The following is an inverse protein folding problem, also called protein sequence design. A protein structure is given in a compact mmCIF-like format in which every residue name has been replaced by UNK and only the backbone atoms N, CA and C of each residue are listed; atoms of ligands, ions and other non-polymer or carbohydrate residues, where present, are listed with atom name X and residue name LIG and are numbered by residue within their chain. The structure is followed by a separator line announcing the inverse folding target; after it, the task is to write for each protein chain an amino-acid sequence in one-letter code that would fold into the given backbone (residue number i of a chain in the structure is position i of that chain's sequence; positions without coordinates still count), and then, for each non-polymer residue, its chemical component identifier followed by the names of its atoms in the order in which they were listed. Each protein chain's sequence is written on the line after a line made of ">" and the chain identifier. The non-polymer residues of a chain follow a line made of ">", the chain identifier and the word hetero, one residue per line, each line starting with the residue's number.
data_IF_079908397228
#
_entry.id   IF_079908397228
#
_cell.length_a   1.000
_cell.length_b   1.000
_cell.length_c   1.000
_cell.angle_alpha   90.00
_cell.angle_beta   90.00
_cell.angle_gamma   90.00
#
_symmetry.space_group_name_H-M   'P 1'
#
loop_
_entity.id
_entity.type
_entity.pdbx_description
1 polymer ?
#
# COMPACT_ATOMS: atom_id res chain seq x y z
N UNK A 1 9.26 70.26 -69.62
CA UNK A 1 10.46 71.00 -68.64
C UNK A 1 10.08 70.67 -66.91
N UNK A 2 11.33 70.36 -65.86
CA UNK A 2 10.96 70.30 -64.55
C UNK A 2 10.40 69.47 -64.19
N UNK A 3 11.02 68.10 -63.44
CA UNK A 3 11.75 68.05 -62.34
C UNK A 3 10.67 67.91 -61.01
N UNK A 4 10.50 66.54 -60.36
CA UNK A 4 11.25 65.42 -59.95
C UNK A 4 10.78 65.50 -58.48
N UNK A 5 10.33 64.40 -58.21
CA UNK A 5 10.29 63.55 -56.49
C UNK A 5 10.63 62.07 -56.63
N UNK A 6 11.68 61.87 -55.94
CA UNK A 6 12.05 60.40 -55.40
C UNK A 6 11.03 59.88 -53.85
N UNK A 7 10.18 58.92 -54.07
CA UNK A 7 9.44 58.65 -52.72
C UNK A 7 9.87 57.31 -52.40
N UNK A 8 11.06 57.01 -51.53
CA UNK A 8 11.32 55.50 -51.30
C UNK A 8 10.30 55.12 -50.16
N UNK A 9 9.36 53.75 -50.72
CA UNK A 9 9.12 53.37 -49.67
C UNK A 9 10.02 52.12 -48.79
N UNK A 10 10.03 52.48 -47.74
CA UNK A 10 10.73 51.38 -47.07
C UNK A 10 9.26 50.54 -46.30
N UNK A 11 9.83 49.68 -46.66
CA UNK A 11 9.05 48.25 -46.68
C UNK A 11 8.96 48.01 -45.17
N UNK A 12 7.75 47.75 -44.56
CA UNK A 12 7.67 47.69 -42.80
C UNK A 12 7.98 46.57 -42.45
N UNK A 13 9.00 45.70 -42.04
CA UNK A 13 8.78 44.35 -41.71
C UNK A 13 7.99 44.18 -40.39
N UNK A 14 6.98 43.97 -40.24
CA UNK A 14 6.01 43.23 -39.27
C UNK A 14 6.52 41.87 -38.65
N UNK A 15 7.33 42.61 -37.73
CA UNK A 15 7.85 41.61 -36.40
C UNK A 15 6.83 41.10 -36.12
N UNK A 16 5.94 39.66 -36.17
CA UNK A 16 5.14 39.33 -35.24
C UNK A 16 5.79 38.41 -34.24
N UNK A 17 5.59 38.72 -33.39
CA UNK A 17 6.41 38.38 -32.18
C UNK A 17 5.13 36.88 -31.90
N UNK A 18 5.55 36.06 -32.03
CA UNK A 18 5.18 34.78 -31.61
C UNK A 18 5.76 35.08 -29.85
N UNK A 19 4.39 34.93 -29.43
CA UNK A 19 4.24 34.73 -27.75
C UNK A 19 4.09 33.08 -27.96
N UNK A 20 5.51 32.54 -27.76
CA UNK A 20 5.31 30.80 -27.08
C UNK A 20 4.84 30.77 -26.04
N UNK A 21 3.60 30.36 -26.05
CA UNK A 21 2.58 29.90 -25.22
C UNK A 21 3.29 29.00 -24.31
N UNK A 22 4.08 28.95 -23.23
CA UNK A 22 4.54 28.21 -22.77
C UNK A 22 3.76 27.10 -22.22
N UNK A 23 3.65 26.21 -22.55
CA UNK A 23 2.55 24.80 -22.90
C UNK A 23 3.01 24.75 -21.36
N UNK A 24 2.90 24.59 -20.23
CA UNK A 24 3.11 24.07 -18.95
C UNK A 24 2.51 22.54 -19.30
N UNK A 25 3.18 21.50 -19.54
CA UNK A 25 3.44 20.25 -20.14
C UNK A 25 3.91 19.81 -18.80
N UNK A 26 3.72 19.17 -17.79
CA UNK A 26 4.16 18.38 -16.58
C UNK A 26 4.89 17.05 -17.54
N UNK A 27 6.24 17.42 -17.30
CA UNK A 27 7.34 16.28 -18.00
C UNK A 27 6.85 14.84 -17.60
N UNK A 28 6.38 13.68 -18.65
CA UNK A 28 6.90 12.42 -18.39
C UNK A 28 7.37 11.98 -17.26
N UNK A 29 8.44 12.28 -17.21
CA UNK A 29 9.63 11.79 -16.38
C UNK A 29 9.26 12.51 -14.98
N UNK A 30 8.36 13.27 -14.81
CA UNK A 30 8.25 13.99 -13.49
C UNK A 30 7.05 12.35 -12.73
N UNK A 31 6.68 12.14 -13.42
CA UNK A 31 5.38 11.15 -12.57
C UNK A 31 6.01 9.96 -12.72
N UNK A 32 7.24 9.56 -13.61
CA UNK A 32 8.05 8.35 -13.49
C UNK A 32 8.93 8.52 -11.66
N UNK A 33 9.61 9.69 -11.71
CA UNK A 33 10.41 10.27 -10.71
C UNK A 33 9.54 9.56 -9.40
N UNK A 34 8.32 10.38 -9.27
CA UNK A 34 7.62 10.18 -8.33
C UNK A 34 7.39 8.80 -7.95
N UNK A 35 6.45 8.25 -9.01
CA UNK A 35 6.54 6.91 -8.52
C UNK A 35 7.25 5.74 -8.35
N UNK A 36 8.85 6.61 -8.63
CA UNK A 36 9.88 5.50 -8.39
C UNK A 36 10.72 6.05 -7.06
N UNK A 37 10.08 7.25 -6.38
CA UNK A 37 10.40 7.37 -4.98
C UNK A 37 9.52 7.11 -4.26
N UNK A 38 8.16 7.07 -4.66
CA UNK A 38 7.47 6.61 -3.88
C UNK A 38 7.58 5.01 -3.33
N UNK A 39 7.72 4.01 -4.43
CA UNK A 39 8.32 2.92 -4.30
C UNK A 39 9.64 2.34 -3.76
N UNK A 40 10.65 3.01 -3.62
CA UNK A 40 12.03 2.95 -3.04
C UNK A 40 11.21 3.58 -1.63
N UNK A 41 10.38 4.31 -1.11
CA UNK A 41 10.09 4.80 0.45
C UNK A 41 9.32 3.30 0.84
N UNK A 42 8.81 2.49 0.06
CA UNK A 42 7.67 1.55 0.53
C UNK A 42 8.59 0.66 0.50
N UNK A 43 9.70 0.58 -0.02
CA UNK A 43 10.70 -0.71 -0.06
C UNK A 43 11.36 -0.60 1.55
N UNK A 44 11.83 0.55 1.78
CA UNK A 44 12.39 0.90 2.88
C UNK A 44 11.59 1.07 4.33
N UNK A 45 10.13 1.19 4.04
CA UNK A 45 8.97 0.90 5.04
C UNK A 45 8.82 -0.75 4.84
N UNK A 46 8.83 -1.40 4.18
CA UNK A 46 8.72 -2.79 4.29
C UNK A 46 9.85 -3.51 5.07
N UNK A 47 11.22 -3.29 5.15
CA UNK A 47 12.60 -3.45 5.81
C UNK A 47 12.02 -3.38 7.26
N UNK A 48 11.28 -2.03 7.68
CA UNK A 48 10.92 -1.52 9.00
C UNK A 48 10.09 -2.81 10.02
N UNK A 49 8.76 -2.68 9.00
CA UNK A 49 7.64 -3.34 8.97
C UNK A 49 7.75 -5.02 9.49
N UNK A 50 8.63 -5.48 8.39
CA UNK A 50 9.13 -7.00 8.94
C UNK A 50 9.79 -7.18 10.46
N UNK A 51 10.29 -6.38 10.86
CA UNK A 51 10.63 -6.44 12.17
C UNK A 51 10.44 -7.02 13.81
N UNK A 52 8.82 -6.06 13.46
CA UNK A 52 7.76 -7.22 14.62
C UNK A 52 7.49 -8.94 14.65
N UNK A 53 7.27 -9.25 13.04
CA UNK A 53 7.29 -10.12 13.14
C UNK A 53 8.57 -11.34 13.07
N UNK A 54 10.12 -11.07 12.74
CA UNK A 54 10.82 -11.83 12.45
C UNK A 54 11.09 -11.87 14.55
N UNK A 55 10.96 -10.56 15.12
CA UNK A 55 11.02 -10.52 16.40
C UNK A 55 10.43 -11.66 16.90
N UNK A 56 8.87 -11.69 16.37
CA UNK A 56 7.40 -12.69 17.13
C UNK A 56 7.84 -13.72 16.58
N UNK A 57 8.71 -14.08 15.41
CA UNK A 57 8.67 -15.43 15.03
C UNK A 57 9.77 -16.13 15.76
N UNK A 58 11.10 -15.18 16.39
CA UNK A 58 12.21 -15.81 17.28
C UNK A 58 11.77 -16.28 19.02
N UNK A 59 10.49 -15.55 19.26
CA UNK A 59 10.18 -16.05 20.85
C UNK A 59 9.37 -16.98 20.59
N UNK A 60 8.58 -16.84 19.70
CA UNK A 60 7.47 -18.46 19.20
C UNK A 60 8.85 -19.75 19.19
N UNK A 61 10.02 -19.74 19.36
CA UNK A 61 10.54 -20.76 19.30
C UNK A 61 11.24 -21.49 17.87
N UNK A 62 10.79 -20.61 17.14
CA UNK A 62 11.72 -21.04 15.60
C UNK A 62 13.27 -20.57 15.99
N UNK A 63 13.98 -21.87 16.52
CA UNK A 63 15.11 -21.86 17.18
C UNK A 63 15.86 -22.41 15.84
N UNK A 64 16.79 -21.29 15.24
CA UNK A 64 17.76 -21.85 14.19
C UNK A 64 18.21 -23.15 14.44
N UNK A 65 18.43 -24.15 13.78
CA UNK A 65 18.94 -25.48 13.80
C UNK A 65 19.30 -26.23 14.98
N UNK A 66 18.54 -27.10 15.27
CA UNK A 66 18.80 -27.98 16.13
C UNK A 66 19.89 -27.73 17.68
N UNK A 67 19.59 -27.44 19.02
CA UNK A 67 20.74 -26.99 19.83
C UNK A 67 21.86 -27.48 20.07
N UNK A 68 21.67 -28.91 19.47
CA UNK A 68 22.86 -30.23 19.39
C UNK A 68 23.46 -30.06 18.06
N UNK A 69 22.89 -29.45 16.73
CA UNK A 69 23.98 -29.14 15.73
C UNK A 69 24.58 -27.82 15.82
N UNK A 70 24.27 -26.84 16.58
CA UNK A 70 25.17 -25.55 17.13
C UNK A 70 26.00 -25.81 18.01
N UNK A 71 26.11 -26.42 18.95
CA UNK A 71 26.79 -27.28 19.88
C UNK A 71 28.02 -28.11 18.95
N UNK A 72 27.40 -28.81 17.81
CA UNK A 72 28.67 -29.98 17.56
C UNK A 72 29.50 -28.53 16.28
N UNK A 73 28.78 -27.98 16.20
CA UNK A 73 29.25 -27.14 15.04
C UNK A 73 30.39 -25.73 16.09
N UNK A 74 29.85 -25.30 16.76
CA UNK A 74 30.95 -24.27 17.51
C UNK A 74 32.23 -24.76 17.73
N UNK A 75 32.74 -25.69 17.82
CA UNK A 75 34.27 -26.27 17.73
C UNK A 75 34.56 -25.46 16.72
N UNK A 76 34.17 -25.04 15.49
CA UNK A 76 34.81 -24.39 14.30
C UNK A 76 34.27 -23.33 13.91
N UNK A 77 35.11 -21.75 13.79
CA UNK A 77 35.03 -20.54 13.97
C UNK A 77 34.41 -20.37 13.08
N UNK A 78 34.77 -20.74 11.48
CA UNK A 78 34.31 -20.76 10.44
C UNK A 78 32.90 -20.91 10.41
N UNK A 79 32.84 -21.97 10.55
CA UNK A 79 31.27 -22.51 10.67
C UNK A 79 30.28 -22.18 11.14
N UNK A 80 30.32 -21.82 12.75
CA UNK A 80 29.46 -21.19 13.51
C UNK A 80 29.22 -19.57 13.09
N UNK A 81 30.37 -18.69 12.30
CA UNK A 81 29.85 -17.58 11.13
C UNK A 81 28.98 -18.08 10.00
N UNK A 82 28.81 -18.97 9.51
CA UNK A 82 27.73 -19.78 8.73
C UNK A 82 26.63 -19.87 9.05
N UNK A 83 27.08 -20.97 10.41
CA UNK A 83 25.18 -21.39 11.01
C UNK A 83 24.88 -20.24 11.32
N UNK A 84 25.18 -19.30 12.01
CA UNK A 84 24.32 -18.06 12.59
C UNK A 84 23.83 -17.27 11.79
N UNK A 85 24.84 -16.91 10.18
CA UNK A 85 24.63 -16.43 9.38
C UNK A 85 22.88 -17.01 8.09
N UNK A 86 23.02 -18.50 8.33
CA UNK A 86 22.04 -19.18 7.51
C UNK A 86 20.61 -19.01 8.63
N UNK A 87 21.19 -19.35 9.80
CA UNK A 87 19.94 -19.01 11.28
C UNK A 87 19.11 -17.25 11.01
N UNK A 88 19.68 -16.58 11.20
CA UNK A 88 19.32 -15.38 10.95
C UNK A 88 18.33 -15.12 9.48
N UNK A 89 19.21 -15.42 8.41
CA UNK A 89 18.40 -15.70 7.37
C UNK A 89 17.11 -16.38 7.52
N UNK A 90 17.08 -17.36 8.08
CA UNK A 90 15.90 -18.47 7.88
C UNK A 90 14.71 -17.30 8.99
N UNK A 91 15.35 -17.11 9.76
CA UNK A 91 13.96 -16.26 10.68
C UNK A 91 13.55 -14.94 10.07
N UNK A 92 14.57 -13.95 9.42
CA UNK A 92 13.94 -12.93 8.56
C UNK A 92 12.99 -13.92 7.47
N UNK A 93 13.64 -14.73 6.80
CA UNK A 93 12.63 -14.96 5.80
C UNK A 93 11.40 -15.74 6.40
N UNK A 94 10.86 -16.43 7.22
CA UNK A 94 9.77 -16.68 8.42
C UNK A 94 8.99 -15.39 8.89
N UNK A 95 9.55 -14.56 9.56
CA UNK A 95 8.51 -13.36 9.70
C UNK A 95 8.63 -12.03 8.35
N UNK A 96 9.52 -12.26 7.24
CA UNK A 96 9.21 -11.55 5.58
C UNK A 96 7.58 -12.23 5.48
N UNK A 97 7.79 -13.72 5.21
CA UNK A 97 6.57 -14.35 5.00
C UNK A 97 5.20 -14.32 6.03
N UNK A 98 5.39 -14.13 7.32
CA UNK A 98 4.33 -13.58 8.15
C UNK A 98 3.70 -12.82 8.23
N UNK A 99 4.43 -11.23 7.60
CA UNK A 99 4.34 -10.21 7.63
C UNK A 99 3.86 -10.28 6.18
N UNK A 100 3.97 -10.29 5.59
CA UNK A 100 3.48 -10.55 4.03
C UNK A 100 2.25 -11.29 3.74
N UNK A 101 1.72 -11.88 4.28
CA UNK A 101 0.30 -12.76 4.67
C UNK A 101 -0.53 -11.56 5.45
N UNK A 102 -0.20 -11.30 6.41
CA UNK A 102 -0.96 -9.91 7.19
C UNK A 102 -0.96 -8.63 5.93
N UNK A 103 0.22 -8.88 5.43
CA UNK A 103 0.14 -6.68 4.39
C UNK A 103 -0.81 -7.24 3.11
N UNK A 104 -0.99 -8.25 2.71
CA UNK A 104 -1.57 -8.80 1.89
C UNK A 104 -3.18 -8.78 1.91
N UNK A 105 -3.40 -8.90 3.29
CA UNK A 105 -4.86 -9.31 3.43
C UNK A 105 -5.55 -8.14 4.16
N UNK A 106 -4.47 -7.38 4.23
CA UNK A 106 -5.01 -5.37 4.44
C UNK A 106 -4.64 -4.57 3.20
N UNK A 107 -3.65 -5.19 2.17
CA UNK A 107 -3.97 -4.23 0.96
C UNK A 107 -4.94 -4.73 -0.09
N UNK A 108 -5.68 -6.34 0.03
CA UNK A 108 -6.50 -6.80 -1.09
C UNK A 108 -7.13 -5.89 -1.04
N UNK A 109 -7.87 -5.27 -0.11
CA UNK A 109 -9.32 -4.46 -0.58
C UNK A 109 -8.79 -3.22 -1.38
N UNK A 110 -7.85 -2.84 -0.57
CA UNK A 110 -7.33 -1.21 -1.65
C UNK A 110 -7.08 -1.36 -3.06
N UNK A 111 -6.60 -2.64 -3.19
CA UNK A 111 -6.39 -2.93 -4.71
C UNK A 111 -7.59 -3.01 -5.59
N UNK A 112 -8.28 -3.85 -4.86
CA UNK A 112 -9.78 -4.18 -5.28
C UNK A 112 -10.82 -3.19 -5.68
N UNK A 113 -10.88 -2.26 -4.61
CA UNK A 113 -11.45 -1.06 -5.08
C UNK A 113 -10.83 -0.09 -5.55
N UNK A 114 -9.36 0.05 -5.83
CA UNK A 114 -8.62 0.81 -6.70
C UNK A 114 -8.89 0.78 -8.41
N UNK A 115 -9.53 -1.07 -8.51
CA UNK A 115 -9.61 -1.41 -9.86
C UNK A 115 -11.05 -1.59 -10.66
N UNK A 116 -11.55 -0.30 -11.32
CA UNK A 116 -12.72 -0.11 -11.84
C UNK A 116 -12.96 -1.42 -12.41
N UNK A 117 -12.55 -2.16 -13.56
CA UNK A 117 -12.89 -2.52 -14.26
C UNK A 117 -13.31 -4.08 -13.56
N UNK A 118 -13.14 -4.31 -11.71
CA UNK A 118 -13.36 -5.25 -10.88
C UNK A 118 -14.99 -4.40 -10.62
N UNK A 119 -14.68 -3.40 -10.02
CA UNK A 119 -15.81 -2.84 -9.28
C UNK A 119 -17.14 -2.94 -10.21
N UNK A 120 -16.83 -2.69 -11.44
CA UNK A 120 -17.89 -2.90 -12.61
C UNK A 120 -18.57 -4.06 -12.70
N UNK A 121 -17.81 -5.22 -12.76
CA UNK A 121 -17.75 -6.53 -13.16
C UNK A 121 -18.89 -7.31 -11.65
N UNK A 122 -18.28 -6.62 -10.42
CA UNK A 122 -18.91 -7.01 -8.82
C UNK A 122 -20.37 -6.30 -9.26
N UNK A 123 -20.35 -4.63 -9.88
CA UNK A 123 -21.79 -3.93 -9.23
C UNK A 123 -22.78 -5.11 -10.43
N UNK A 124 -22.23 -5.28 -12.10
CA UNK A 124 -22.99 -6.19 -12.51
C UNK A 124 -23.54 -7.14 -12.13
N UNK A 125 -22.64 -7.61 -11.76
CA UNK A 125 -23.02 -9.26 -10.74
C UNK A 125 -23.81 -9.18 -9.95
N UNK A 126 -23.87 -7.91 -8.55
CA UNK A 126 -24.66 -7.82 -7.81
C UNK A 126 -26.24 -7.08 -8.28
N UNK A 127 -26.21 -6.64 -9.45
CA UNK A 127 -27.34 -6.58 -9.99
C UNK A 127 -28.13 -7.61 -10.85
N UNK A 128 -27.13 -8.20 -11.07
CA UNK A 128 -27.79 -9.64 -11.88
C UNK A 128 -28.41 -10.55 -11.11
N UNK A 129 -27.64 -10.65 -10.05
CA UNK A 129 -27.82 -11.69 -8.40
C UNK A 129 -29.10 -11.81 -8.16
N UNK A 130 -30.08 -10.92 -8.91
CA UNK A 130 -31.63 -11.30 -8.40
C UNK A 130 -31.97 -12.45 -9.53
N UNK A 131 -31.20 -12.98 -10.23
CA UNK A 131 -31.23 -14.60 -11.02
C UNK A 131 -32.65 -15.09 -10.23
N UNK A 132 -32.43 -15.57 -9.22
CA UNK A 132 -32.88 -16.43 -8.52
C UNK A 132 -34.11 -16.13 -7.41
N UNK A 133 -35.30 -15.84 -7.91
CA UNK A 133 -36.08 -15.84 -6.84
C UNK A 133 -36.35 -16.70 -5.87
N UNK A 134 -36.38 -16.48 -4.36
CA UNK A 134 -36.92 -17.37 -3.53
C UNK A 134 -38.57 -17.55 -3.41
N UNK A 135 -39.35 -18.60 -3.53
CA UNK A 135 -40.43 -18.97 -3.88
C UNK A 135 -40.69 -19.57 -2.11
N UNK A 136 -41.83 -19.40 -1.99
CA UNK A 136 -42.67 -19.70 -0.74
C UNK A 136 -43.01 -21.48 -0.68
N UNK A 137 -42.67 -22.10 -1.85
CA UNK A 137 -42.44 -23.50 -2.15
C UNK A 137 -41.14 -24.02 -2.01
N UNK A 138 -40.20 -23.33 -2.22
CA UNK A 138 -39.18 -24.11 -2.00
C UNK A 138 -38.26 -24.52 -1.17
N UNK A 139 -38.29 -25.69 -1.37
CA UNK A 139 -37.28 -26.43 -0.04
C UNK A 139 -36.40 -25.22 0.99
N UNK A 140 -36.53 -25.60 2.07
CA UNK A 140 -35.55 -24.73 2.93
C UNK A 140 -34.02 -24.57 2.33
N UNK A 141 -33.63 -25.81 2.09
CA UNK A 141 -31.91 -25.64 1.62
C UNK A 141 -31.89 -25.27 0.56
N UNK A 142 -32.76 -25.28 -1.13
CA UNK A 142 -33.13 -24.41 -2.46
C UNK A 142 -33.00 -23.00 -1.88
N UNK A 143 -34.47 -22.54 -0.67
CA UNK A 143 -34.18 -21.22 -0.15
C UNK A 143 -32.88 -20.42 0.08
N UNK A 144 -32.02 -21.47 1.14
CA UNK A 144 -31.56 -20.94 1.53
C UNK A 144 -29.84 -20.86 0.51
N UNK A 145 -29.77 -21.87 -0.24
CA UNK A 145 -28.99 -21.95 -1.41
C UNK A 145 -28.81 -20.57 -2.68
N UNK A 146 -30.01 -20.22 -2.70
CA UNK A 146 -30.37 -18.98 -4.04
C UNK A 146 -30.16 -18.02 -2.67
N UNK A 147 -30.75 -17.20 -1.47
CA UNK A 147 -30.47 -16.35 -0.55
C UNK A 147 -28.58 -16.20 -0.15
N UNK A 148 -27.97 -17.36 -0.64
CA UNK A 148 -26.47 -17.08 -0.14
C UNK A 148 -25.58 -16.73 -1.83
N UNK A 149 -26.51 -17.39 -2.71
CA UNK A 149 -25.75 -16.73 -4.17
C UNK A 149 -26.26 -15.52 -4.66
N UNK A 150 -27.38 -14.97 -4.45
CA UNK A 150 -27.93 -13.66 -4.88
C UNK A 150 -26.94 -12.63 -3.73
N UNK A 151 -26.27 -13.37 -2.45
CA UNK A 151 -25.62 -11.97 -2.05
C UNK A 151 -24.07 -12.52 -2.24
N UNK A 152 -23.19 -13.32 -2.62
CA UNK A 152 -22.12 -13.73 -3.06
C UNK A 152 -21.34 -12.69 -3.74
N UNK A 153 -21.61 -11.96 -4.46
CA UNK A 153 -20.59 -10.68 -4.96
C UNK A 153 -20.33 -9.61 -4.03
N UNK A 154 -21.16 -9.31 -3.14
CA UNK A 154 -21.53 -8.39 -1.96
C UNK A 154 -20.70 -8.88 -0.75
N UNK A 155 -20.98 -9.84 -0.80
CA UNK A 155 -20.78 -10.75 0.49
C UNK A 155 -18.85 -11.07 0.60
N UNK A 156 -18.61 -11.40 -0.46
CA UNK A 156 -17.33 -11.65 -0.65
C UNK A 156 -16.45 -10.09 -0.24
N UNK A 157 -16.74 -8.76 -0.80
CA UNK A 157 -16.28 -8.07 -0.20
C UNK A 157 -16.76 -7.35 1.19
N UNK A 158 -17.70 -7.60 1.81
CA UNK A 158 -18.04 -7.58 3.12
C UNK A 158 -16.94 -8.24 3.95
N UNK A 159 -16.72 -9.44 3.52
CA UNK A 159 -16.34 -10.76 4.46
C UNK A 159 -14.51 -9.92 4.53
N UNK A 160 -13.84 -10.21 3.08
CA UNK A 160 -12.28 -9.92 2.97
C UNK A 160 -12.40 -7.98 3.94
N UNK A 161 -13.06 -7.54 4.04
CA UNK A 161 -13.31 -5.95 5.12
C UNK A 161 -12.68 -6.68 6.41
N UNK A 162 -13.80 -7.66 6.99
CA UNK A 162 -14.26 -7.67 8.03
C UNK A 162 -12.66 -8.65 8.35
N UNK A 163 -11.94 -9.81 7.15
CA UNK A 163 -10.98 -10.63 8.23
C UNK A 163 -9.80 -9.51 7.71
N UNK A 164 -9.72 -8.28 6.60
CA UNK A 164 -8.77 -6.98 6.97
C UNK A 164 -9.02 -6.60 8.30
N UNK A 165 -9.65 -6.06 9.11
CA UNK A 165 -9.98 -5.51 10.55
C UNK A 165 -9.34 -7.10 11.57
N UNK A 166 -9.66 -7.57 11.09
CA UNK A 166 -8.94 -9.03 12.17
C UNK A 166 -7.79 -9.14 12.42
N UNK A 167 -7.23 -9.13 10.45
CA UNK A 167 -5.84 -8.67 10.47
C UNK A 167 -4.99 -7.51 11.13
N UNK A 168 -5.81 -6.39 10.93
CA UNK A 168 -5.30 -5.16 12.05
C UNK A 168 -4.94 -5.35 13.36
N UNK A 169 -5.87 -6.23 13.75
CA UNK A 169 -6.22 -5.83 15.34
C UNK A 169 -4.72 -7.12 15.29
N UNK A 170 -4.93 -7.95 15.13
CA UNK A 170 -3.88 -8.64 15.16
C UNK A 170 -2.49 -8.24 15.21
N UNK A 171 -2.09 -7.26 13.86
CA UNK A 171 -0.79 -6.67 13.25
C UNK A 171 -0.47 -5.36 14.50
N UNK A 172 -2.13 -4.67 15.14
CA UNK A 172 -1.79 -4.21 16.02
C UNK A 172 -0.95 -3.84 17.20
N UNK A 173 -1.48 -5.88 17.57
CA UNK A 173 -0.80 -6.33 19.03
C UNK A 173 0.93 -7.00 18.84
N UNK A 174 1.21 -7.35 17.31
CA UNK A 174 2.21 -7.11 17.43
C UNK A 174 3.25 -6.30 17.14
N UNK A 175 3.00 -5.32 16.63
CA UNK A 175 3.09 -4.09 16.07
C UNK A 175 3.73 -3.48 17.73
N UNK A 176 2.23 -3.21 18.77
CA UNK A 176 2.39 -2.62 20.08
C UNK A 176 3.00 -3.76 21.12
N UNK A 177 3.32 -4.66 21.09
CA UNK A 177 3.85 -5.17 21.48
C UNK A 177 5.33 -5.14 21.26
N UNK A 178 6.41 -5.16 20.34
CA UNK A 178 7.34 -5.05 19.20
C UNK A 178 7.58 -3.49 19.80
N UNK A 179 6.95 -2.05 19.64
CA UNK A 179 7.18 -0.80 19.66
C UNK A 179 5.87 -0.27 20.40
N UNK A 180 6.05 -0.60 22.03
CA UNK A 180 5.17 -0.21 22.55
C UNK A 180 5.86 1.36 23.13
N UNK A 181 4.63 2.00 23.46
CA UNK A 181 4.97 3.23 23.21
C UNK A 181 5.13 4.14 24.78
N UNK A 182 4.82 2.87 26.13
CA UNK A 182 4.88 2.66 26.82
C UNK A 182 5.65 2.05 27.91
N UNK A 183 6.82 2.53 28.80
CA UNK A 183 7.67 1.72 29.20
C UNK A 183 7.23 0.45 30.02
N UNK A 184 6.21 0.45 30.32
CA UNK A 184 5.74 -0.45 30.90
C UNK A 184 5.08 -1.93 30.32
N UNK A 185 5.07 -1.28 28.50
CA UNK A 185 4.51 -2.63 27.66
C UNK A 185 3.21 -2.59 27.48
N UNK A 186 2.54 -2.26 28.48
CA UNK A 186 0.62 -2.71 28.57
C UNK A 186 -0.36 -1.68 27.87
N UNK A 187 -0.92 -2.26 27.01
CA UNK A 187 -1.88 -0.97 26.13
C UNK A 187 -2.48 -0.63 26.97
N UNK A 188 -3.15 -0.97 28.39
CA UNK A 188 -3.96 -0.24 29.12
C UNK A 188 -3.37 0.96 29.31
N UNK A 189 -2.13 0.28 29.61
CA UNK A 189 -1.39 1.82 30.24
C UNK A 189 -1.29 2.79 29.13
N UNK A 190 -1.19 2.77 28.02
CA UNK A 190 -0.82 3.36 27.15
C UNK A 190 -2.57 4.32 26.72
N UNK A 191 -3.44 3.78 27.02
CA UNK A 191 -4.54 4.81 26.69
C UNK A 191 -4.99 5.20 28.34
N UNK A 192 -4.49 4.74 29.25
CA UNK A 192 -4.81 5.71 30.62
C UNK A 192 -3.84 6.90 30.47
N UNK A 193 -2.67 7.07 30.23
CA UNK A 193 -2.01 8.22 29.67
C UNK A 193 -2.41 9.02 28.47
N UNK A 194 -3.09 8.60 27.62
CA UNK A 194 -3.61 9.07 26.80
C UNK A 194 -4.93 9.93 27.21
N UNK A 195 -5.71 9.20 28.15
CA UNK A 195 -6.56 9.85 28.58
C UNK A 195 -6.82 10.92 29.91
N UNK A 196 -5.94 10.83 30.34
CA UNK A 196 -5.03 11.50 31.65
C UNK A 196 -4.24 12.22 30.92
N UNK A 197 -3.98 12.73 30.19
CA UNK A 197 -3.17 13.89 29.12
C UNK A 197 -1.58 14.08 29.21
N UNK A 198 -1.04 12.86 30.39
CA UNK A 198 0.58 12.73 30.23
C UNK A 198 1.53 11.96 29.25
N UNK A 199 1.07 12.92 28.18
CA UNK A 199 1.76 12.75 27.31
C UNK A 199 3.38 12.56 27.16
N UNK A 200 3.69 13.00 28.02
CA UNK A 200 5.36 12.95 28.56
C UNK A 200 5.55 11.37 28.97
N UNK A 201 4.71 9.98 29.32
CA UNK A 201 5.13 8.80 29.36
C UNK A 201 4.81 8.24 28.39
N UNK A 202 4.64 8.97 27.26
CA UNK A 202 4.54 8.48 25.86
C UNK A 202 5.71 8.58 25.22
N UNK A 203 6.71 7.02 24.65
CA UNK A 203 7.86 7.34 23.84
C UNK A 203 7.15 7.60 22.32
N UNK A 204 6.97 8.92 21.77
CA UNK A 204 6.94 9.07 20.96
C UNK A 204 7.74 8.87 19.49
N UNK A 205 8.47 8.06 19.56
CA UNK A 205 9.73 7.34 18.51
C UNK A 205 8.95 6.15 18.58
N UNK A 206 8.68 5.65 19.11
CA UNK A 206 8.00 4.02 19.48
C UNK A 206 6.87 4.17 18.83
N UNK A 207 5.62 5.16 19.09
CA UNK A 207 4.75 5.33 18.91
C UNK A 207 4.53 5.83 17.36
N UNK A 208 5.60 6.36 16.74
CA UNK A 208 5.46 6.71 15.28
C UNK A 208 5.78 5.08 14.72
N UNK A 209 7.14 4.63 15.34
CA UNK A 209 7.70 3.23 14.52
C UNK A 209 6.15 2.36 14.55
N UNK A 210 5.71 2.28 15.08
CA UNK A 210 4.42 1.40 15.19
C UNK A 210 3.32 2.10 14.51
N UNK A 211 2.92 3.03 14.43
CA UNK A 211 1.85 3.57 13.00
C UNK A 211 2.75 3.71 11.62
N UNK A 212 3.59 3.92 11.71
CA UNK A 212 4.62 3.45 9.96
C UNK A 212 4.48 2.22 10.26
N UNK A 213 4.23 0.84 10.94
CA UNK A 213 4.28 -0.41 10.78
C UNK A 213 3.08 -0.88 10.70
N UNK A 214 1.98 -0.14 11.24
CA UNK A 214 0.98 -0.40 10.22
C UNK A 214 0.28 0.10 9.35
N UNK A 215 0.42 1.51 9.14
CA UNK A 215 -0.16 2.11 7.87
C UNK A 215 1.06 2.32 6.67
N UNK A 216 2.51 2.74 7.21
CA UNK A 216 3.00 3.10 6.14
C UNK A 216 2.93 2.49 5.09
N UNK A 217 3.14 1.30 4.91
CA UNK A 217 2.74 0.67 3.32
C UNK A 217 1.99 0.87 3.17
N UNK A 218 0.22 0.65 3.82
CA UNK A 218 -0.97 1.21 2.91
C UNK A 218 -1.03 2.77 1.99
N UNK A 219 -0.36 3.38 3.00
CA UNK A 219 -0.59 4.68 2.30
C UNK A 219 0.35 4.82 1.53
N UNK A 220 1.43 4.15 1.33
CA UNK A 220 2.66 3.98 0.19
C UNK A 220 1.91 3.36 -1.19
N UNK A 221 0.92 2.16 -0.87
CA UNK A 221 0.64 2.06 -1.91
C UNK A 221 -0.77 2.77 -2.61
N UNK A 222 -1.56 3.24 -1.75
CA UNK A 222 -2.31 4.42 -1.83
C UNK A 222 -1.98 5.38 -3.12
N UNK A 223 -0.76 5.79 -2.44
CA UNK A 223 -0.46 7.21 -3.51
C UNK A 223 0.29 6.38 -4.56
N UNK A 224 1.13 5.56 -4.79
CA UNK A 224 1.76 4.81 -5.65
C UNK A 224 0.38 4.35 -6.88
N UNK A 225 -0.51 3.89 -6.47
CA UNK A 225 -1.85 3.51 -7.65
C UNK A 225 -2.21 5.04 -7.66
N UNK A 226 -2.88 6.16 -6.63
CA UNK A 226 -3.03 7.53 -6.97
C UNK A 226 -2.35 7.97 -7.99
N UNK A 227 -1.31 8.41 -8.03
CA UNK A 227 -0.02 8.84 -9.01
C UNK A 227 0.17 7.97 -10.52
N UNK A 228 -0.26 6.94 -10.00
CA UNK A 228 -0.32 6.10 -11.72
C UNK A 228 -1.77 6.65 -12.47
N UNK A 229 -2.89 6.36 -11.79
CA UNK A 229 -3.84 6.84 -12.17
C UNK A 229 -3.80 8.45 -12.26
N UNK A 230 -3.64 9.44 -11.97
CA UNK A 230 -3.16 10.92 -12.16
C UNK A 230 -2.51 11.12 -13.74
N UNK A 231 -1.15 9.95 -14.05
CA UNK A 231 -0.34 9.85 -15.14
C UNK A 231 -1.25 9.38 -16.10
N UNK A 232 -1.63 8.52 -16.22
CA UNK A 232 -2.98 8.15 -17.12
C UNK A 232 -4.03 8.43 -17.25
N UNK A 233 -4.48 9.46 -16.83
CA UNK A 233 -5.61 11.10 -17.11
C UNK A 233 -5.00 11.71 -17.67
N UNK A 234 -3.51 12.06 -17.13
CA UNK A 234 -2.68 13.13 -17.76
C UNK A 234 -2.12 12.41 -19.44
N UNK A 235 -2.08 11.51 -19.59
CA UNK A 235 -1.76 11.39 -20.92
C UNK A 235 -2.75 11.07 -21.67
N UNK A 236 -4.29 10.82 -21.20
CA UNK A 236 -5.23 10.68 -22.18
C UNK A 236 -5.76 11.95 -22.35
N UNK A 237 -5.94 12.96 -21.03
CA UNK A 237 -5.83 14.62 -22.06
C UNK A 237 -4.85 14.72 -22.68
N UNK A 238 -3.84 14.54 -23.05
CA UNK A 238 -2.98 14.96 -23.85
C UNK A 238 -3.05 14.61 -25.28
N UNK A 239 -3.22 13.22 -25.40
CA UNK A 239 -3.98 12.73 -26.77
C UNK A 239 -5.30 13.23 -26.62
N UNK A 240 -6.09 13.83 -26.67
CA UNK A 240 -7.29 14.15 -26.90
C UNK A 240 -6.89 15.70 -27.22
N UNK A 241 -6.07 16.29 -26.90
CA UNK A 241 -5.92 18.04 -27.21
C UNK A 241 -4.79 17.80 -28.67
N UNK A 242 -4.35 16.85 -28.90
CA UNK A 242 -3.70 16.42 -30.72
C UNK A 242 -4.78 15.93 -31.76
N UNK A 243 -5.82 15.77 -31.31
CA UNK A 243 -6.71 15.30 -32.09
C UNK A 243 -8.05 16.29 -32.36
N UNK A 244 -7.20 17.69 -32.29
CA UNK A 244 -8.20 18.77 -32.24
C UNK A 244 -7.17 19.98 -33.06
#
# INVERSE_FOLDING_TARGET
>A
MALGNKGTASGSSSGGSHTSKSSNTVPKTWFRILWFLILLSMVTIAVVNVKPYVDAAQQLGVTIVDATFIKFISVIPVVNALASTLGVGVVWVIGTALWGMFQLVEVMPVILYNHPSFLHEVIQEAEQSTKYAIKDNDDPTVANLKKVYNKLPVAFLENLSKIRLAAYVVDFCICFWRYSPVASGKITDFFYYVMTGQFNKINTNNLMLALITLFGFEIGLNLLLWVGKLAWTYRKAQKNQTQY
#
